data_IF_068256206655
#
_entry.id   IF_068256206655
#
_cell.length_a   1.000
_cell.length_b   1.000
_cell.length_c   1.000
_cell.angle_alpha   90.00
_cell.angle_beta   90.00
_cell.angle_gamma   90.00
#
_symmetry.space_group_name_H-M   'P 1'
#
loop_
_entity.id
_entity.type
_entity.pdbx_description
1 polymer ?
#
# COMPACT_ATOMS: atom_id res chain seq x y z
N UNK A 1 -14.84 16.23 27.61
CA UNK A 1 -14.73 14.99 26.40
C UNK A 1 -14.10 15.93 25.16
N UNK A 2 -12.45 15.47 24.74
CA UNK A 2 -11.91 16.23 23.79
C UNK A 2 -12.64 16.65 22.44
N UNK A 3 -13.38 15.85 21.92
CA UNK A 3 -13.36 16.07 20.48
C UNK A 3 -14.39 15.43 20.15
N UNK A 4 -15.65 15.72 19.57
CA UNK A 4 -16.51 15.23 18.79
C UNK A 4 -16.05 14.36 17.62
N UNK A 5 -16.71 13.11 17.30
CA UNK A 5 -17.11 12.14 16.25
C UNK A 5 -17.85 12.58 14.89
N UNK A 6 -17.23 12.14 13.78
CA UNK A 6 -17.45 12.63 12.25
C UNK A 6 -18.45 11.83 11.71
N UNK A 7 -20.02 12.14 11.33
CA UNK A 7 -20.76 11.21 10.67
C UNK A 7 -20.35 10.92 8.87
N UNK A 8 -19.70 9.46 8.67
CA UNK A 8 -19.21 9.16 7.71
C UNK A 8 -20.53 8.61 6.49
N UNK A 9 -21.71 8.72 6.97
CA UNK A 9 -22.39 8.55 5.72
C UNK A 9 -23.48 10.10 6.04
N UNK A 10 -23.65 10.51 6.70
CA UNK A 10 -24.24 12.23 6.64
C UNK A 10 -23.55 13.06 6.71
N UNK A 11 -21.79 12.91 6.63
CA UNK A 11 -21.00 13.81 6.53
C UNK A 11 -19.71 13.62 5.50
N UNK A 12 -20.37 13.01 4.58
CA UNK A 12 -19.58 12.09 3.60
C UNK A 12 -18.46 13.17 3.07
N UNK A 13 -19.21 14.52 2.38
CA UNK A 13 -18.44 15.06 1.65
C UNK A 13 -17.40 16.09 2.15
N UNK A 14 -17.66 16.34 3.79
CA UNK A 14 -16.15 16.49 4.21
C UNK A 14 -15.30 16.35 4.30
N UNK A 15 -14.91 14.54 3.92
CA UNK A 15 -14.34 13.27 4.32
C UNK A 15 -13.74 12.95 3.05
N UNK A 16 -12.04 12.69 2.52
CA UNK A 16 -11.19 12.27 1.27
C UNK A 16 -11.30 11.37 2.12
N UNK A 17 -10.83 10.06 1.26
CA UNK A 17 -9.58 9.00 1.11
C UNK A 17 -8.65 9.35 -0.37
N UNK A 18 -8.71 10.51 -1.00
CA UNK A 18 -7.42 10.56 -2.07
C UNK A 18 -6.34 10.03 -1.50
N UNK A 19 -5.24 9.92 -2.26
CA UNK A 19 -3.75 9.76 -1.68
C UNK A 19 -2.64 9.94 -2.89
N UNK A 20 -1.73 10.57 -2.76
CA UNK A 20 -0.83 10.87 -3.42
C UNK A 20 0.22 10.46 -3.68
N UNK A 21 0.73 9.78 -4.89
CA UNK A 21 2.46 9.11 -5.32
C UNK A 21 2.99 10.08 -5.66
N UNK A 22 4.65 10.59 -5.18
CA UNK A 22 5.64 10.80 -5.61
C UNK A 22 5.93 11.85 -4.77
N UNK A 23 7.58 11.85 -4.98
CA UNK A 23 8.23 13.43 -3.74
C UNK A 23 7.56 14.22 -3.35
N UNK A 24 7.42 14.28 -1.72
CA UNK A 24 7.01 15.66 -1.54
C UNK A 24 8.09 16.59 -1.48
N UNK A 25 7.53 17.79 -1.37
CA UNK A 25 8.58 18.94 -1.99
C UNK A 25 8.75 19.78 -0.75
N UNK A 26 9.55 21.05 -1.23
CA UNK A 26 9.19 22.25 0.50
C UNK A 26 8.07 22.73 0.48
N UNK A 27 7.67 22.70 1.36
CA UNK A 27 6.40 23.49 1.57
C UNK A 27 6.60 24.90 1.44
N UNK A 28 7.78 25.69 1.86
CA UNK A 28 8.16 26.87 1.77
C UNK A 28 8.86 27.57 0.75
N UNK A 29 8.81 26.97 -0.15
CA UNK A 29 8.59 27.52 -1.65
C UNK A 29 8.17 27.20 -2.96
N UNK A 30 7.60 28.32 -3.39
CA UNK A 30 6.63 27.81 -4.49
C UNK A 30 7.21 27.76 -6.06
N UNK A 31 7.07 26.77 -7.27
CA UNK A 31 7.94 26.88 -8.42
C UNK A 31 6.83 25.72 -9.15
N UNK A 32 6.86 26.56 -10.21
CA UNK A 32 5.95 25.32 -11.35
C UNK A 32 6.52 23.79 -11.46
N UNK A 33 7.46 23.90 -11.06
CA UNK A 33 7.68 22.42 -11.37
C UNK A 33 7.39 21.16 -10.79
N UNK A 34 6.25 21.51 -9.97
CA UNK A 34 6.18 20.84 -8.66
C UNK A 34 4.94 19.44 -9.04
N UNK A 35 4.83 19.33 -10.11
CA UNK A 35 3.38 18.99 -10.59
C UNK A 35 3.46 16.96 -10.88
N UNK A 36 4.74 16.36 -10.79
CA UNK A 36 4.71 15.39 -10.83
C UNK A 36 4.41 14.40 -9.87
N UNK A 37 2.99 14.04 -9.42
CA UNK A 37 2.52 13.22 -8.72
C UNK A 37 1.54 12.65 -9.22
N UNK A 38 0.97 11.55 -8.83
CA UNK A 38 -0.11 10.53 -9.20
C UNK A 38 -1.08 10.53 -8.05
N UNK A 39 -2.51 11.31 -8.28
CA UNK A 39 -3.70 11.27 -7.30
C UNK A 39 -4.49 10.02 -7.59
N UNK A 40 -4.99 9.10 -7.04
CA UNK A 40 -5.92 7.87 -6.52
C UNK A 40 -6.93 8.21 -5.67
N UNK A 41 -7.75 8.18 -5.70
CA UNK A 41 -8.90 8.31 -5.22
C UNK A 41 -9.09 7.84 -3.78
N UNK A 42 -8.40 6.69 -3.74
CA UNK A 42 -8.59 5.61 -2.87
C UNK A 42 -7.59 4.93 -2.51
N UNK A 43 -6.99 4.92 -0.76
CA UNK A 43 -5.42 3.77 -1.10
C UNK A 43 -6.09 2.44 -1.04
N UNK A 44 -7.03 2.24 -1.05
CA UNK A 44 -7.58 0.63 -2.04
C UNK A 44 -7.10 0.44 -3.51
N UNK A 45 -6.14 -0.25 -4.23
CA UNK A 45 -6.12 -0.39 -5.33
C UNK A 45 -6.63 -1.14 -6.07
N UNK A 46 -6.39 -1.05 -7.02
CA UNK A 46 -7.24 -2.02 -8.15
C UNK A 46 -5.61 -2.97 -8.83
N UNK A 47 -6.31 -3.92 -9.53
CA UNK A 47 -4.67 -4.47 -10.33
C UNK A 47 -4.11 -3.50 -11.09
N UNK A 48 -5.20 -3.09 -12.25
CA UNK A 48 -4.91 -1.52 -12.92
C UNK A 48 -4.35 -0.59 -12.50
N UNK A 49 -4.57 -0.23 -11.13
CA UNK A 49 -4.18 1.01 -10.45
C UNK A 49 -2.15 0.83 -10.27
N UNK A 50 -2.16 -0.53 -10.35
CA UNK A 50 -0.58 -0.60 -9.74
C UNK A 50 0.31 -0.96 -11.25
N UNK A 51 -0.70 -1.45 -11.99
CA UNK A 51 0.16 -1.55 -13.48
C UNK A 51 -0.04 -0.41 -13.63
N UNK A 52 -0.51 1.01 -14.25
CA UNK A 52 -0.43 1.88 -14.38
C UNK A 52 0.80 2.65 -13.66
N UNK A 53 0.81 2.44 -12.50
CA UNK A 53 2.02 2.84 -11.30
C UNK A 53 3.40 2.60 -11.89
N UNK A 54 3.48 1.14 -12.48
CA UNK A 54 4.44 0.54 -12.71
C UNK A 54 5.22 1.07 -14.21
N UNK A 55 4.30 1.66 -15.31
CA UNK A 55 4.02 2.38 -16.60
C UNK A 55 4.62 3.63 -16.36
N UNK A 56 4.57 4.36 -15.05
CA UNK A 56 5.01 5.65 -15.26
C UNK A 56 6.68 5.64 -15.47
N UNK A 57 6.71 7.14 -15.82
CA UNK A 57 8.30 7.10 -16.20
C UNK A 57 9.00 7.00 -14.87
N UNK A 58 10.38 6.69 -14.60
CA UNK A 58 10.96 6.34 -13.96
C UNK A 58 11.90 7.51 -13.50
N UNK A 59 12.20 8.64 -14.18
CA UNK A 59 12.35 9.78 -13.21
C UNK A 59 12.02 10.33 -12.62
N UNK A 60 10.33 9.86 -12.66
CA UNK A 60 10.01 10.36 -11.03
C UNK A 60 9.08 9.65 -10.52
N UNK A 61 9.08 8.19 -10.77
CA UNK A 61 7.91 7.16 -10.83
C UNK A 61 8.98 5.73 -10.10
N UNK A 62 10.24 5.93 -9.96
CA UNK A 62 10.89 4.64 -10.09
C UNK A 62 10.81 4.14 -8.73
N UNK A 63 9.95 2.71 -9.22
CA UNK A 63 8.97 1.84 -8.11
C UNK A 63 10.32 0.68 -8.10
N UNK A 64 10.10 -0.04 -7.40
CA UNK A 64 11.26 -1.32 -6.52
C UNK A 64 10.45 -2.35 -5.58
N UNK A 65 10.29 -2.96 -6.09
CA UNK A 65 9.97 -4.49 -5.43
C UNK A 65 10.69 -5.06 -4.69
N UNK A 66 10.02 -5.17 -3.48
CA UNK A 66 10.65 -5.95 -2.49
C UNK A 66 9.97 -7.51 -2.17
N UNK A 67 10.15 -8.75 -1.99
CA UNK A 67 9.83 -9.40 -1.27
C UNK A 67 9.56 -9.25 0.17
N UNK A 68 8.44 -9.94 0.82
CA UNK A 68 8.37 -10.18 2.03
C UNK A 68 8.92 -11.61 2.36
N UNK A 69 9.01 -12.74 1.43
CA UNK A 69 9.07 -14.11 1.74
C UNK A 69 10.52 -14.11 1.71
N UNK A 70 10.99 -15.14 3.05
CA UNK A 70 12.19 -15.43 3.20
C UNK A 70 12.49 -16.67 3.72
N UNK A 71 13.46 -17.30 3.54
CA UNK A 71 14.01 -18.55 3.87
C UNK A 71 14.30 -18.85 5.56
N UNK A 72 13.51 -19.40 6.15
CA UNK A 72 13.79 -19.83 7.79
C UNK A 72 15.29 -20.41 7.82
N UNK A 73 15.65 -21.22 7.03
CA UNK A 73 17.41 -21.68 6.85
C UNK A 73 18.24 -20.84 7.45
N UNK A 74 17.95 -19.84 6.60
CA UNK A 74 19.28 -18.36 6.29
C UNK A 74 19.25 -17.44 7.35
N UNK A 75 17.68 -16.93 7.66
CA UNK A 75 17.42 -15.73 8.08
C UNK A 75 16.73 -15.91 9.17
N UNK A 76 16.42 -15.51 10.52
CA UNK A 76 15.29 -15.47 11.33
C UNK A 76 14.51 -13.96 11.04
N UNK A 77 13.31 -14.32 11.46
CA UNK A 77 12.59 -12.81 11.33
C UNK A 77 12.73 -11.43 11.35
N UNK A 78 13.77 -11.52 12.75
CA UNK A 78 14.55 -10.33 13.04
C UNK A 78 15.43 -10.10 12.32
N UNK A 79 15.89 -10.80 11.26
CA UNK A 79 17.24 -10.84 10.41
C UNK A 79 16.94 -10.31 8.94
N UNK A 80 15.33 -11.11 8.48
CA UNK A 80 15.01 -10.98 7.61
C UNK A 80 14.12 -9.34 7.56
N UNK A 81 13.63 -9.03 8.38
CA UNK A 81 13.24 -7.39 8.78
C UNK A 81 14.47 -6.46 8.64
N UNK A 82 15.24 -7.02 9.26
CA UNK A 82 16.90 -5.74 9.44
C UNK A 82 17.26 -5.64 7.67
N UNK A 83 17.28 -6.69 6.95
CA UNK A 83 17.77 -6.97 5.72
C UNK A 83 16.57 -6.19 4.99
N UNK A 84 15.61 -6.69 4.96
CA UNK A 84 13.99 -5.67 4.33
C UNK A 84 14.16 -3.77 4.19
N UNK A 85 14.65 -3.39 5.70
CA UNK A 85 15.04 -2.19 5.98
C UNK A 85 15.84 -1.87 5.23
N UNK A 86 17.15 -2.21 5.61
CA UNK A 86 18.16 -2.13 4.62
C UNK A 86 17.79 -1.88 3.36
N UNK A 87 17.33 -2.90 2.10
CA UNK A 87 17.46 -2.57 1.31
C UNK A 87 16.25 -1.69 0.81
N UNK A 88 15.50 -1.50 1.71
CA UNK A 88 14.58 -0.46 1.07
C UNK A 88 14.95 1.21 1.21
N UNK A 89 15.85 1.21 2.40
CA UNK A 89 17.02 2.20 2.16
C UNK A 89 17.92 2.56 1.71
N UNK A 90 18.77 1.60 1.07
CA UNK A 90 19.42 1.42 0.04
C UNK A 90 18.99 2.20 -1.08
N UNK A 91 17.82 1.16 -1.29
CA UNK A 91 16.88 1.83 -2.67
C UNK A 91 16.60 3.03 -3.15
N UNK A 92 15.63 3.74 -1.64
CA UNK A 92 15.49 5.39 -1.68
C UNK A 92 17.05 5.98 -2.08
N UNK A 93 17.88 5.82 -1.22
CA UNK A 93 18.91 6.38 -1.13
C UNK A 93 19.80 6.45 -2.30
N UNK A 94 20.05 5.47 -3.04
CA UNK A 94 21.23 4.89 -3.81
C UNK A 94 20.32 5.29 -5.63
N UNK A 95 19.66 4.25 -5.13
CA UNK A 95 19.29 3.98 -7.12
C UNK A 95 17.79 5.31 -6.66
N UNK A 96 17.52 5.99 -5.79
CA UNK A 96 16.98 6.58 -6.36
C UNK A 96 14.90 6.64 -6.23
N UNK A 97 15.06 5.42 -5.58
CA UNK A 97 13.57 4.80 -5.71
C UNK A 97 12.50 5.61 -5.10
N UNK A 98 10.98 6.14 -5.59
CA UNK A 98 10.13 7.06 -5.60
C UNK A 98 9.03 5.99 -4.75
N UNK A 99 9.00 4.52 -5.41
CA UNK A 99 7.71 3.63 -4.77
C UNK A 99 8.56 2.88 -4.47
N UNK A 100 7.97 2.17 -3.13
CA UNK A 100 8.42 1.03 -2.89
C UNK A 100 7.60 0.09 -2.91
N UNK A 101 7.48 -0.97 -3.57
CA UNK A 101 6.62 -2.38 -3.46
C UNK A 101 6.93 -3.48 -2.47
N UNK A 102 6.08 -3.92 -1.55
CA UNK A 102 6.23 -4.49 -0.73
C UNK A 102 5.29 -5.77 -1.16
N UNK A 103 5.73 -7.06 -1.52
CA UNK A 103 5.43 -7.74 -1.90
C UNK A 103 5.25 -8.90 -1.39
N UNK A 104 4.07 -9.47 -1.09
CA UNK A 104 4.32 -11.45 -0.18
C UNK A 104 3.51 -12.61 -1.13
N UNK A 105 3.48 -11.76 -2.35
CA UNK A 105 2.91 -12.69 -4.04
C UNK A 105 3.99 -14.11 -3.50
N UNK A 106 5.36 -13.65 -3.72
CA UNK A 106 6.26 -14.72 -4.02
C UNK A 106 6.60 -16.10 -3.31
N UNK A 107 5.18 -16.02 -2.77
CA UNK A 107 5.22 -17.47 -1.24
C UNK A 107 5.14 -18.70 -2.01
N UNK A 108 6.78 -19.29 -1.61
CA UNK A 108 6.70 -20.55 -2.18
C UNK A 108 7.24 -21.79 -1.18
N UNK A 109 7.24 -22.99 -1.44
CA UNK A 109 7.58 -24.12 -0.58
C UNK A 109 8.71 -24.02 0.40
N UNK A 110 8.81 -24.13 1.97
CA UNK A 110 9.78 -23.41 2.63
C UNK A 110 10.28 -22.41 2.49
N UNK A 111 9.52 -21.42 2.09
CA UNK A 111 9.78 -19.77 2.59
C UNK A 111 8.57 -19.31 3.55
N UNK A 112 8.96 -18.19 4.43
CA UNK A 112 8.24 -17.56 5.82
C UNK A 112 7.64 -16.55 4.67
N UNK A 113 6.88 -15.78 5.33
CA UNK A 113 5.99 -14.49 4.76
C UNK A 113 6.23 -13.43 6.26
N UNK A 114 7.07 -12.22 6.40
CA UNK A 114 7.05 -11.21 6.89
C UNK A 114 5.47 -10.73 7.27
N UNK A 115 5.12 -10.79 8.24
CA UNK A 115 3.64 -10.03 8.60
C UNK A 115 3.75 -8.88 7.56
N UNK A 116 2.76 -8.77 6.90
CA UNK A 116 2.53 -7.30 6.45
C UNK A 116 2.17 -5.77 7.30
N UNK A 117 1.81 -6.40 8.40
CA UNK A 117 1.72 -4.77 9.24
C UNK A 117 3.15 -4.61 10.16
N UNK A 118 3.97 -5.40 9.77
CA UNK A 118 5.48 -5.89 10.64
C UNK A 118 6.04 -4.78 9.84
N UNK A 119 6.12 -5.55 8.38
CA UNK A 119 6.82 -5.13 7.65
C UNK A 119 6.98 -3.47 7.09
N UNK A 120 5.58 -3.25 6.47
CA UNK A 120 5.63 -2.12 6.71
C UNK A 120 5.74 -0.98 7.71
N UNK A 121 5.31 -1.38 9.19
CA UNK A 121 6.22 -0.49 10.04
C UNK A 121 7.23 -0.07 10.36
N UNK A 122 7.85 -1.45 9.90
CA UNK A 122 9.73 -1.31 10.09
C UNK A 122 9.78 -0.45 9.03
N UNK A 123 10.11 -0.75 8.03
CA UNK A 123 10.86 -0.07 6.68
C UNK A 123 10.18 1.90 7.16
N UNK A 124 8.93 2.10 6.98
CA UNK A 124 8.19 3.03 7.37
C UNK A 124 9.14 3.85 8.51
N UNK A 125 9.75 3.22 10.01
CA UNK A 125 10.25 3.82 10.61
C UNK A 125 11.98 3.97 10.23
N UNK A 126 12.14 3.35 9.36
CA UNK A 126 13.61 2.76 8.93
C UNK A 126 13.94 4.40 7.75
N UNK A 127 12.91 4.45 6.93
CA UNK A 127 12.84 5.19 6.10
C UNK A 127 12.67 7.03 6.81
N UNK A 128 12.16 6.93 7.74
CA UNK A 128 12.40 8.18 9.14
C UNK A 128 13.20 8.80 9.47
N UNK A 129 13.83 7.58 9.94
CA UNK A 129 15.13 7.81 10.76
C UNK A 129 16.17 8.31 9.42
N UNK A 130 16.29 7.70 8.37
CA UNK A 130 17.01 8.10 7.23
C UNK A 130 16.94 9.14 6.92
N UNK A 131 15.13 9.86 6.96
CA UNK A 131 14.98 11.11 6.41
C UNK A 131 14.94 11.20 4.97
N UNK A 132 14.50 9.54 4.48
CA UNK A 132 14.11 9.30 2.85
C UNK A 132 12.31 9.10 2.82
N UNK A 133 11.83 9.59 3.76
CA UNK A 133 10.05 9.44 3.91
C UNK A 133 9.52 10.26 2.99
N UNK A 134 9.82 11.39 2.57
CA UNK A 134 9.31 12.39 1.87
C UNK A 134 9.45 12.17 0.74
N UNK A 135 10.67 11.24 0.38
CA UNK A 135 11.23 11.05 -1.11
C UNK A 135 10.46 9.59 -1.63
N UNK A 136 9.55 9.18 -0.60
CA UNK A 136 9.24 7.54 -0.81
C UNK A 136 7.99 7.53 -0.03
N UNK A 137 7.13 6.30 -1.63
CA UNK A 137 6.03 6.21 -0.96
C UNK A 137 5.99 4.59 -1.07
N UNK A 138 5.11 4.15 -0.19
CA UNK A 138 5.17 2.74 0.20
C UNK A 138 3.44 2.30 0.04
N UNK A 139 4.11 1.10 -1.11
CA UNK A 139 2.95 0.56 -1.96
C UNK A 139 3.17 -0.62 -1.11
N UNK A 140 1.89 -1.56 -0.53
CA UNK A 140 2.15 -3.16 -0.11
C UNK A 140 1.25 -4.08 -1.14
N UNK A 141 1.00 -4.99 -1.68
CA UNK A 141 0.59 -6.09 -1.99
C UNK A 141 0.67 -6.97 -1.25
N UNK A 142 -0.42 -7.17 -0.94
CA UNK A 142 -0.28 -8.53 0.32
C UNK A 142 -1.71 -9.40 -0.02
N UNK A 143 -1.75 -10.73 0.23
CA UNK A 143 -2.51 -12.11 0.41
C UNK A 143 -3.49 -11.46 2.00
N UNK A 144 -2.84 -11.03 3.04
CA UNK A 144 -3.36 -11.10 4.07
C UNK A 144 -4.33 -10.55 4.75
N UNK A 145 -4.70 -9.47 3.74
CA UNK A 145 -5.61 -8.10 4.02
C UNK A 145 -7.07 -8.57 3.53
N UNK A 146 -8.44 -8.38 3.83
CA UNK A 146 -9.19 -8.16 3.20
C UNK A 146 -10.48 -7.39 4.11
N UNK A 147 -10.17 -7.43 5.17
CA UNK A 147 -10.98 -6.46 5.99
C UNK A 147 -10.89 -4.79 6.18
N UNK A 148 -11.52 -3.57 6.82
CA UNK A 148 -11.14 -2.65 6.69
C UNK A 148 -10.46 -2.07 7.79
N UNK A 149 -10.45 -2.93 8.84
CA UNK A 149 -9.75 -3.03 10.28
C UNK A 149 -8.26 -3.06 9.84
N UNK A 150 -7.75 -4.11 9.00
CA UNK A 150 -6.54 -4.49 8.42
C UNK A 150 -6.17 -3.52 7.64
N UNK A 151 -6.71 -2.99 6.67
CA UNK A 151 -6.51 -2.11 5.44
C UNK A 151 -6.25 -0.67 6.11
N UNK A 152 -7.00 -0.38 7.15
CA UNK A 152 -6.51 1.06 8.41
C UNK A 152 -5.50 0.90 9.14
N UNK A 153 -5.05 -0.34 9.90
CA UNK A 153 -4.22 -0.54 10.61
C UNK A 153 -2.39 -0.36 9.87
N UNK A 154 -2.60 -0.42 7.93
CA UNK A 154 -1.41 -0.76 7.43
C UNK A 154 -1.13 0.68 6.56
N UNK A 155 -2.42 1.25 6.37
CA UNK A 155 -2.27 2.98 5.95
C UNK A 155 -2.15 3.73 7.38
N UNK A 156 -2.46 3.34 8.64
CA UNK A 156 -1.63 4.22 9.85
C UNK A 156 -0.36 4.01 10.12
N UNK A 157 0.21 2.65 9.90
CA UNK A 157 1.48 2.23 10.10
C UNK A 157 2.36 3.00 9.04
N UNK A 158 1.52 3.64 7.70
CA UNK A 158 2.57 4.39 6.58
C UNK A 158 2.81 3.80 5.37
N UNK A 159 1.39 2.98 5.43
CA UNK A 159 1.43 2.31 3.74
C UNK A 159 0.46 3.99 3.11
N UNK A 160 1.22 4.20 2.15
CA UNK A 160 0.92 4.95 0.84
C UNK A 160 -0.64 4.22 0.38
N UNK A 161 -0.55 2.96 0.10
CA UNK A 161 -1.80 2.71 -0.59
C UNK A 161 -1.78 1.06 -0.62
N UNK A 162 -2.90 0.45 -0.80
CA UNK A 162 -2.68 -1.40 -0.14
C UNK A 162 -2.97 -1.83 -1.57
N UNK A 163 -2.37 -2.99 -2.24
CA UNK A 163 -3.11 -3.65 -3.12
C UNK A 163 -3.58 -5.15 -2.50
N UNK A 164 -4.68 -5.57 -1.93
CA UNK A 164 -5.08 -6.84 -1.81
C UNK A 164 -5.33 -7.50 -2.50
N UNK A 165 -4.29 -8.46 -3.03
CA UNK A 165 -4.77 -9.07 -4.68
C UNK A 165 -5.50 -10.38 -3.88
N UNK A 166 -5.27 -11.21 -3.22
CA UNK A 166 -6.09 -12.41 -2.74
C UNK A 166 -6.97 -12.30 -2.59
N UNK A 167 -7.82 -11.47 -1.42
CA UNK A 167 -9.20 -10.60 -1.87
C UNK A 167 -9.89 -10.89 -2.57
N UNK A 168 -9.26 -10.19 -3.94
CA UNK A 168 -9.88 -9.81 -5.01
C UNK A 168 -9.80 -10.91 -6.15
N UNK A 169 -8.98 -12.05 -5.67
CA UNK A 169 -8.80 -13.59 -6.54
C UNK A 169 -9.89 -14.16 -5.75
N UNK A 170 -10.14 -14.75 -4.41
CA UNK A 170 -11.07 -15.07 -4.08
C UNK A 170 -12.42 -14.71 -3.91
N UNK A 171 -12.56 -13.30 -4.52
CA UNK A 171 -13.90 -12.86 -4.66
C UNK A 171 -13.91 -13.09 -6.34
N UNK A 172 -13.38 -13.13 -7.22
CA UNK A 172 -13.54 -13.84 -8.71
C UNK A 172 -13.81 -15.34 -8.36
N UNK A 173 -12.82 -16.31 -7.85
CA UNK A 173 -13.67 -17.63 -7.49
C UNK A 173 -14.98 -17.98 -7.30
N UNK A 174 -15.32 -16.76 -6.25
CA UNK A 174 -16.74 -17.10 -5.96
C UNK A 174 -17.66 -17.16 -6.98
N UNK A 175 -17.64 -15.57 -7.48
CA UNK A 175 -18.38 -15.22 -9.10
C UNK A 175 -18.06 -16.68 -10.07
N UNK A 176 -17.44 -17.40 -9.84
CA UNK A 176 -17.26 -18.60 -10.71
C UNK A 176 -17.82 -19.75 -10.06
N UNK A 177 -17.83 -19.71 -9.36
CA UNK A 177 -18.41 -21.36 -8.60
C UNK A 177 -20.01 -20.39 -8.16
N UNK A 178 -20.38 -19.21 -8.76
CA UNK A 178 -21.87 -18.86 -8.62
C UNK A 178 -22.11 -18.98 -7.02
N UNK A 179 -21.18 -18.52 -6.29
CA UNK A 179 -21.98 -18.35 -4.48
C UNK A 179 -22.34 -16.62 -4.99
N UNK A 180 -21.72 -15.70 -5.58
CA UNK A 180 -22.07 -14.57 -5.73
C UNK A 180 -22.76 -13.71 -7.29
N UNK A 181 -23.85 -13.57 -7.29
CA UNK A 181 -24.51 -13.36 -8.46
C UNK A 181 -24.37 -11.78 -9.33
N UNK A 182 -23.69 -12.03 -10.69
CA UNK A 182 -23.15 -11.05 -11.54
C UNK A 182 -22.06 -10.94 -11.83
N UNK A 183 -21.21 -10.02 -12.76
CA UNK A 183 -20.17 -9.94 -12.99
C UNK A 183 -19.40 -10.13 -12.25
N UNK A 184 -17.93 -10.30 -11.69
CA UNK A 184 -16.54 -10.33 -11.45
C UNK A 184 -16.28 -9.00 -10.83
N UNK A 185 -16.09 -8.30 -12.22
CA UNK A 185 -15.97 -6.75 -12.17
C UNK A 185 -17.18 -5.89 -10.72
N UNK A 186 -18.24 -5.78 -11.08
CA UNK A 186 -18.86 -5.37 -10.58
C UNK A 186 -19.09 -6.28 -8.86
N UNK A 187 -18.75 -7.18 -8.84
CA UNK A 187 -18.61 -7.95 -7.05
C UNK A 187 -16.65 -6.78 -6.62
N UNK A 188 -15.83 -7.01 -7.75
CA UNK A 188 -14.66 -6.39 -7.05
C UNK A 188 -15.03 -4.54 -6.38
N UNK A 189 -15.51 -3.79 -7.63
CA UNK A 189 -16.06 -2.22 -7.34
C UNK A 189 -16.97 -3.02 -6.15
N UNK A 190 -17.98 -3.63 -5.61
CA UNK A 190 -18.61 -3.45 -4.38
C UNK A 190 -17.62 -3.44 -3.23
N UNK A 191 -16.82 -4.62 -3.71
CA UNK A 191 -16.16 -4.77 -2.54
C UNK A 191 -14.98 -3.61 -2.10
N UNK A 192 -14.39 -2.89 -3.12
CA UNK A 192 -13.88 -1.84 -2.48
C UNK A 192 -14.08 -0.78 -2.39
N UNK A 193 -15.55 -0.21 -2.38
CA UNK A 193 -16.29 0.58 -1.54
C UNK A 193 -17.30 0.36 -0.72
N UNK A 194 -16.68 -1.10 -0.16
CA UNK A 194 -17.47 -1.67 1.33
C UNK A 194 -16.21 -1.45 1.87
N UNK A 195 -14.68 -1.51 1.76
CA UNK A 195 -13.76 -1.32 2.40
C UNK A 195 -13.42 0.19 2.75
N UNK A 196 -13.84 0.90 1.25
CA UNK A 196 -13.79 2.47 1.32
C UNK A 196 -14.83 3.05 2.57
N UNK A 197 -15.63 2.45 2.64
CA UNK A 197 -17.25 3.06 3.52
C UNK A 197 -16.59 2.38 4.83
N UNK A 198 -15.82 1.51 4.80
CA UNK A 198 -15.56 1.02 6.48
C UNK A 198 -14.27 1.56 6.71
N UNK A 199 -13.33 2.29 6.26
CA UNK A 199 -11.85 3.53 6.15
C UNK A 199 -12.71 4.94 7.10
N UNK A 200 -13.40 5.01 5.97
CA UNK A 200 -14.32 6.25 6.22
C UNK A 200 -14.95 6.43 7.78
N UNK A 201 -14.94 5.43 8.20
CA UNK A 201 -16.05 4.85 9.76
C UNK A 201 -14.95 4.70 10.96
N UNK A 202 -13.44 4.26 10.44
CA UNK A 202 -13.03 4.20 11.59
C UNK A 202 -12.04 5.43 11.69
#
# INVERSE_FOLDING_TARGET
>A
VTNPPIDPIRERHVMSLATCIGREQNVFNETSGYAERVVIESPVLMYTDLQQLRELPEEHYKAVKFSLCFEPEQDNLEQALIRLCQAAVAAVRDEQAVVIILSDRDIAKGHLVIPAPLAVGAVQQALVRAQLRCDSNLIIETASVRDSHQMAVLIGLGATAVYPFLAYESIEQLVERGDVEGPARDALVRYRAGINKGLLKI
#
